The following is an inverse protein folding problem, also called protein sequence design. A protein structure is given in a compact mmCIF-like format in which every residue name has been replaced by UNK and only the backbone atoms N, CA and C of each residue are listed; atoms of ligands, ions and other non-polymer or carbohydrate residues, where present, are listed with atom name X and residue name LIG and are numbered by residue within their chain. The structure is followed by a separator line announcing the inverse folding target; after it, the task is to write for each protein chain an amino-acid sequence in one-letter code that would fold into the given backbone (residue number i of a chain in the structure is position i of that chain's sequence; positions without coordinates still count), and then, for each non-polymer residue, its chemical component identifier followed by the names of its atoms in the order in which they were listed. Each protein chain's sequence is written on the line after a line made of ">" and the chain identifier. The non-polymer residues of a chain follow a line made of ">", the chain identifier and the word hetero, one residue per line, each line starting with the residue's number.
data_IF_588802074372
#
_entry.id   IF_588802074372
#
_cell.length_a   1.000
_cell.length_b   1.000
_cell.length_c   1.000
_cell.angle_alpha   90.00
_cell.angle_beta   90.00
_cell.angle_gamma   90.00
#
_symmetry.space_group_name_H-M   'P 1'
#
loop_
_entity.id
_entity.type
_entity.pdbx_description
1 polymer ?
#
# COMPACT_ATOMS: atom_id res chain seq x y z
N UNK A 1 -41.54 -4.83 49.61
CA UNK A 1 -40.54 -3.78 49.03
C UNK A 1 -39.77 -4.86 47.65
N UNK A 2 -40.37 -4.70 46.62
CA UNK A 2 -39.57 -5.42 45.32
C UNK A 2 -38.50 -4.94 45.11
N UNK A 3 -37.50 -5.17 44.80
CA UNK A 3 -36.27 -4.65 43.94
C UNK A 3 -36.39 -5.55 42.47
N UNK A 4 -36.57 -4.93 41.33
CA UNK A 4 -36.20 -5.39 40.29
C UNK A 4 -34.76 -5.40 39.40
N UNK A 5 -34.64 -5.96 39.24
CA UNK A 5 -33.09 -6.07 38.90
C UNK A 5 -33.02 -6.37 37.40
N UNK A 6 -32.94 -5.13 36.80
CA UNK A 6 -32.65 -4.17 34.81
C UNK A 6 -31.13 -4.86 34.36
N UNK A 7 -31.70 -6.32 33.73
CA UNK A 7 -31.01 -7.19 32.89
C UNK A 7 -30.15 -6.25 32.21
N UNK A 8 -28.54 -5.94 32.06
CA UNK A 8 -27.88 -4.97 31.08
C UNK A 8 -27.60 -6.06 29.95
N UNK A 9 -27.94 -6.40 28.96
CA UNK A 9 -27.64 -7.22 28.03
C UNK A 9 -26.43 -6.26 27.30
N UNK A 10 -25.03 -7.03 27.08
CA UNK A 10 -24.10 -6.15 26.81
C UNK A 10 -24.46 -6.85 25.22
N UNK A 11 -24.40 -5.70 24.36
CA UNK A 11 -23.87 -5.80 23.20
C UNK A 11 -22.91 -6.37 22.69
N UNK A 12 -22.60 -7.31 22.70
CA UNK A 12 -20.97 -7.54 22.46
C UNK A 12 -21.25 -7.90 20.78
N UNK A 13 -20.60 -6.35 20.11
CA UNK A 13 -20.38 -6.18 18.80
C UNK A 13 -19.01 -6.77 18.65
N UNK A 14 -18.95 -8.31 18.45
CA UNK A 14 -17.99 -9.42 17.93
C UNK A 14 -17.83 -8.86 16.34
N UNK A 15 -17.23 -7.79 15.43
CA UNK A 15 -16.90 -7.73 14.54
C UNK A 15 -16.10 -8.72 13.78
N UNK A 16 -16.99 -9.87 13.14
CA UNK A 16 -15.95 -10.85 12.48
C UNK A 16 -15.61 -10.35 11.36
N UNK A 17 -14.18 -9.66 10.92
CA UNK A 17 -13.29 -9.47 9.89
C UNK A 17 -13.32 -10.83 9.23
N UNK A 18 -14.28 -11.44 8.27
CA UNK A 18 -14.46 -11.99 7.18
C UNK A 18 -12.59 -11.85 6.69
N UNK A 19 -11.97 -12.84 6.25
CA UNK A 19 -10.71 -12.39 5.35
C UNK A 19 -10.44 -12.41 3.76
N UNK A 20 -11.25 -12.21 3.44
CA UNK A 20 -11.26 -11.99 1.70
C UNK A 20 -10.29 -11.72 1.02
N UNK A 21 -8.94 -12.42 0.42
CA UNK A 21 -8.25 -12.28 -0.52
C UNK A 21 -9.15 -12.36 -1.90
N UNK A 22 -10.00 -11.16 -1.90
CA UNK A 22 -10.51 -10.89 -3.37
C UNK A 22 -9.28 -9.56 -4.08
N UNK A 23 -8.90 -10.58 -5.19
CA UNK A 23 -7.56 -9.52 -5.95
C UNK A 23 -8.93 -8.31 -6.43
N UNK A 24 -9.03 -7.08 -6.09
CA UNK A 24 -9.30 -6.43 -6.63
C UNK A 24 -8.85 -5.84 -8.15
N UNK A 25 -9.29 -6.24 -9.15
CA UNK A 25 -8.94 -5.88 -10.42
C UNK A 25 -9.09 -4.32 -10.89
N UNK A 26 -8.22 -3.75 -10.86
CA UNK A 26 -8.46 -2.18 -11.23
C UNK A 26 -9.26 -1.97 -12.41
N UNK A 27 -11.05 -1.55 -11.83
CA UNK A 27 -11.82 -1.11 -12.28
C UNK A 27 -12.47 0.16 -12.07
N UNK A 28 -11.58 1.28 -12.76
CA UNK A 28 -11.92 2.66 -12.65
C UNK A 28 -13.42 3.01 -12.45
N UNK A 29 -13.56 3.30 -11.20
CA UNK A 29 -14.93 4.46 -11.01
C UNK A 29 -14.74 5.49 -11.63
N UNK A 30 -14.84 5.72 -13.06
CA UNK A 30 -15.02 6.57 -13.75
C UNK A 30 -15.95 7.83 -13.11
N UNK A 31 -15.49 8.38 -12.69
CA UNK A 31 -15.81 9.89 -11.98
C UNK A 31 -17.22 10.12 -13.39
N UNK A 32 -18.29 10.29 -13.27
CA UNK A 32 -19.39 10.60 -14.25
C UNK A 32 -19.58 12.53 -14.41
N UNK A 33 -18.78 12.75 -13.17
CA UNK A 33 -18.58 14.40 -13.62
C UNK A 33 -17.32 14.46 -14.71
N UNK A 34 -16.48 13.64 -14.86
CA UNK A 34 -15.17 14.16 -15.77
C UNK A 34 -15.63 13.83 -17.50
N UNK A 35 -17.19 13.24 -17.93
CA UNK A 35 -17.68 13.23 -19.17
C UNK A 35 -18.52 14.14 -19.58
N UNK A 36 -19.29 14.98 -18.75
CA UNK A 36 -19.87 16.30 -18.66
C UNK A 36 -19.06 17.33 -19.48
N UNK A 37 -17.98 17.26 -19.65
CA UNK A 37 -16.54 18.44 -20.11
C UNK A 37 -16.53 18.07 -21.10
N UNK A 38 -16.30 17.02 -21.82
CA UNK A 38 -15.62 16.67 -22.86
C UNK A 38 -15.71 16.85 -24.53
N UNK A 39 -17.47 17.24 -23.96
CA UNK A 39 -17.90 18.04 -25.62
C UNK A 39 -18.18 19.38 -25.64
N UNK A 40 -17.10 20.11 -26.33
CA UNK A 40 -17.27 21.38 -26.66
C UNK A 40 -18.90 21.14 -27.83
N UNK A 41 -19.99 21.67 -27.06
CA UNK A 41 -20.83 21.60 -28.34
C UNK A 41 -20.34 22.29 -30.01
N UNK A 42 -20.31 21.76 -30.94
CA UNK A 42 -20.00 22.36 -31.90
C UNK A 42 -20.94 23.79 -32.76
N UNK A 43 -20.83 24.80 -31.89
CA UNK A 43 -21.09 26.14 -32.05
C UNK A 43 -20.69 26.74 -32.83
N UNK A 44 -20.02 26.03 -33.79
CA UNK A 44 -19.93 26.81 -35.13
C UNK A 44 -21.13 26.72 -36.01
N UNK A 45 -22.59 25.71 -36.01
CA UNK A 45 -23.38 25.91 -37.13
C UNK A 45 -24.80 26.52 -36.37
N UNK A 46 -24.85 26.70 -35.01
CA UNK A 46 -26.19 27.69 -34.70
C UNK A 46 -25.78 28.85 -34.80
N UNK A 47 -24.97 29.54 -35.15
CA UNK A 47 -24.53 30.95 -35.15
C UNK A 47 -25.35 31.36 -36.38
N UNK A 48 -27.10 31.84 -36.19
CA UNK A 48 -27.71 32.60 -36.86
C UNK A 48 -27.47 33.65 -37.24
N UNK A 49 -26.78 33.68 -38.48
CA UNK A 49 -25.89 34.95 -39.65
C UNK A 49 -27.32 35.94 -38.96
N UNK A 50 -27.75 37.11 -38.72
CA UNK A 50 -28.57 37.92 -38.95
C UNK A 50 -28.34 38.50 -40.32
N UNK A 51 -29.12 37.94 -41.34
CA UNK A 51 -29.59 38.45 -42.54
C UNK A 51 -29.56 40.24 -42.92
N UNK A 52 -29.25 40.96 -41.82
CA UNK A 52 -28.85 42.23 -42.34
C UNK A 52 -27.14 42.76 -42.42
N UNK A 53 -27.06 42.13 -43.75
CA UNK A 53 -26.75 43.56 -44.71
C UNK A 53 -27.61 44.56 -45.01
N UNK A 54 -28.31 45.25 -44.24
CA UNK A 54 -28.96 46.41 -44.26
C UNK A 54 -27.87 47.56 -44.13
N UNK A 55 -27.23 48.00 -45.01
CA UNK A 55 -26.19 49.31 -44.72
C UNK A 55 -26.98 50.40 -45.18
N UNK A 56 -27.50 51.12 -43.61
CA UNK A 56 -28.12 52.13 -43.04
C UNK A 56 -26.72 52.16 -42.75
N UNK A 57 -25.50 53.74 -42.62
CA UNK A 57 -24.75 53.63 -42.14
C UNK A 57 -24.95 54.90 -41.63
N UNK A 58 -26.14 55.08 -40.91
CA UNK A 58 -26.74 56.30 -40.21
C UNK A 58 -27.40 55.53 -38.50
N UNK A 59 -27.91 54.07 -38.77
CA UNK A 59 -28.16 53.39 -37.41
C UNK A 59 -27.03 53.23 -35.92
N UNK A 60 -27.26 53.89 -35.49
CA UNK A 60 -26.30 53.62 -33.98
C UNK A 60 -26.70 52.28 -33.80
N UNK A 61 -25.44 50.90 -34.09
CA UNK A 61 -25.20 49.43 -33.68
C UNK A 61 -24.64 49.44 -32.40
N UNK A 62 -25.60 48.67 -31.38
CA UNK A 62 -25.06 48.97 -29.77
C UNK A 62 -23.57 48.12 -29.99
N UNK A 63 -23.15 48.72 -29.31
CA UNK A 63 -21.69 48.46 -29.26
C UNK A 63 -21.70 47.02 -27.93
N UNK A 64 -20.98 45.98 -28.58
CA UNK A 64 -20.76 44.96 -27.82
C UNK A 64 -20.11 45.15 -26.63
N UNK A 65 -20.40 45.00 -25.31
CA UNK A 65 -19.27 45.53 -24.26
C UNK A 65 -18.70 44.02 -23.92
N UNK A 66 -17.32 43.94 -23.91
CA UNK A 66 -16.88 43.13 -23.41
C UNK A 66 -16.83 42.43 -22.17
N UNK A 67 -16.95 40.90 -22.42
CA UNK A 67 -17.05 40.29 -20.87
C UNK A 67 -16.12 40.66 -20.25
N UNK A 68 -16.15 41.21 -18.71
CA UNK A 68 -15.08 41.64 -18.06
C UNK A 68 -14.01 40.37 -17.39
N UNK A 69 -14.92 39.55 -17.23
CA UNK A 69 -14.20 37.92 -17.25
C UNK A 69 -13.02 37.24 -18.62
N UNK A 70 -13.66 37.57 -19.72
CA UNK A 70 -12.88 37.58 -20.73
C UNK A 70 -12.01 38.88 -21.03
N UNK A 71 -12.07 39.63 -20.72
CA UNK A 71 -11.39 41.22 -20.62
C UNK A 71 -10.17 40.83 -19.88
N UNK A 72 -10.33 40.84 -18.87
CA UNK A 72 -9.50 40.18 -17.98
C UNK A 72 -8.23 38.90 -18.37
N UNK A 73 -7.22 39.25 -18.85
CA UNK A 73 -6.12 38.61 -19.33
C UNK A 73 -5.91 37.64 -17.75
N UNK A 74 -5.63 38.16 -17.01
CA UNK A 74 -5.07 37.79 -15.93
C UNK A 74 -5.88 36.55 -14.70
N UNK A 75 -7.24 37.33 -15.01
CA UNK A 75 -8.39 36.44 -14.57
C UNK A 75 -8.35 34.96 -15.49
N UNK A 76 -8.33 34.97 -16.55
CA UNK A 76 -8.10 33.70 -17.39
C UNK A 76 -6.80 33.13 -17.27
N UNK A 77 -5.67 33.62 -16.83
CA UNK A 77 -4.81 32.47 -16.86
C UNK A 77 -4.48 32.19 -15.63
N UNK A 78 -5.41 32.62 -14.47
CA UNK A 78 -5.18 31.67 -13.36
C UNK A 78 -6.43 30.68 -13.17
N UNK A 79 -7.69 31.16 -13.92
CA UNK A 79 -8.69 29.62 -14.28
C UNK A 79 -8.05 28.45 -15.33
N UNK A 80 -6.92 29.01 -15.61
CA UNK A 80 -6.17 27.97 -16.48
C UNK A 80 -4.80 27.60 -15.71
N UNK A 81 -4.20 27.98 -15.00
CA UNK A 81 -3.86 27.70 -13.68
C UNK A 81 -4.51 26.89 -12.95
N UNK A 82 -5.67 27.09 -12.35
CA UNK A 82 -6.34 26.21 -11.55
C UNK A 82 -6.69 24.87 -12.08
N UNK A 83 -6.81 24.78 -13.07
CA UNK A 83 -7.37 23.88 -14.16
C UNK A 83 -6.28 22.92 -14.33
N UNK A 84 -4.96 23.46 -14.59
CA UNK A 84 -3.36 22.84 -14.94
C UNK A 84 -3.56 21.94 -14.05
N UNK A 85 -3.04 22.77 -12.73
CA UNK A 85 -2.70 22.21 -11.61
C UNK A 85 -3.50 21.08 -11.17
N UNK A 86 -4.76 21.20 -11.02
CA UNK A 86 -5.98 19.92 -10.94
C UNK A 86 -5.66 19.30 -11.50
N UNK A 87 -5.43 18.52 -12.36
CA UNK A 87 -5.23 18.03 -13.82
C UNK A 87 -3.96 17.38 -13.39
N UNK A 88 -3.04 18.59 -13.20
CA UNK A 88 -1.71 17.88 -13.31
C UNK A 88 -1.09 17.17 -11.67
N UNK A 89 -2.48 16.82 -10.57
CA UNK A 89 -2.14 16.43 -9.18
C UNK A 89 -1.44 17.39 -8.15
N UNK A 90 -0.91 18.67 -8.76
CA UNK A 90 -0.40 19.56 -8.34
C UNK A 90 -0.80 20.24 -7.26
N UNK A 91 -1.83 19.70 -6.48
CA UNK A 91 -2.75 20.61 -5.77
C UNK A 91 -1.95 21.16 -4.84
N UNK A 92 -1.66 22.14 -4.37
CA UNK A 92 -1.74 23.18 -3.10
C UNK A 92 -1.51 21.95 -1.97
N UNK A 93 -0.42 21.21 -1.70
CA UNK A 93 -0.46 20.57 -0.67
C UNK A 93 -0.84 20.44 0.44
N UNK A 94 -2.15 20.03 0.39
CA UNK A 94 -3.09 19.16 1.23
C UNK A 94 -3.88 18.36 0.70
N UNK A 95 -3.47 17.23 1.50
CA UNK A 95 -4.62 16.43 1.07
C UNK A 95 -5.94 17.17 1.98
N UNK A 96 -6.96 16.42 1.28
CA UNK A 96 -8.15 16.81 1.85
C UNK A 96 -8.18 16.19 3.57
N UNK A 97 -8.66 17.22 4.25
CA UNK A 97 -9.10 17.05 5.95
C UNK A 97 -9.20 15.40 5.99
N UNK A 98 -10.13 14.74 5.44
CA UNK A 98 -10.58 14.00 6.04
C UNK A 98 -9.33 12.82 5.33
N UNK A 99 -8.84 12.55 4.55
CA UNK A 99 -7.49 12.32 3.72
C UNK A 99 -6.62 12.15 4.50
N UNK A 100 -6.44 13.24 5.57
CA UNK A 100 -4.81 13.57 6.18
C UNK A 100 -5.55 12.77 7.56
N UNK A 101 -6.69 12.81 8.37
CA UNK A 101 -6.81 12.01 9.60
C UNK A 101 -7.16 10.83 9.07
N UNK A 102 -7.31 10.38 8.13
CA UNK A 102 -6.97 8.78 8.01
C UNK A 102 -5.90 8.36 7.79
N UNK A 103 -5.14 9.13 6.97
CA UNK A 103 -3.76 8.55 7.11
C UNK A 103 -3.07 8.85 8.23
N UNK A 104 -3.11 9.96 8.96
CA UNK A 104 -2.61 10.24 10.96
C UNK A 104 -2.89 9.00 11.45
N UNK A 105 -4.06 8.69 11.78
CA UNK A 105 -4.90 7.09 12.25
C UNK A 105 -4.25 6.11 11.78
N UNK A 106 -3.76 5.91 10.55
CA UNK A 106 -3.25 4.65 10.32
C UNK A 106 -1.90 4.61 10.59
N UNK A 107 -1.33 5.57 10.80
CA UNK A 107 0.40 5.86 11.02
C UNK A 107 0.50 5.47 12.81
N UNK A 108 -0.79 6.49 13.70
CA UNK A 108 -0.85 6.53 14.77
C UNK A 108 -0.75 4.89 15.22
N UNK A 109 -1.51 4.43 14.21
CA UNK A 109 -2.43 2.64 14.73
C UNK A 109 -1.00 2.01 14.45
N UNK A 110 0.09 1.75 13.54
CA UNK A 110 1.72 0.89 13.70
C UNK A 110 2.24 1.56 14.20
N UNK A 111 2.89 2.95 14.47
CA UNK A 111 3.42 2.90 15.79
C UNK A 111 2.63 2.91 17.14
N UNK A 112 1.49 2.59 17.56
CA UNK A 112 1.20 2.04 18.82
C UNK A 112 1.38 0.38 18.74
N UNK A 113 1.22 -0.10 17.70
CA UNK A 113 1.15 -1.49 17.13
C UNK A 113 2.95 -2.09 17.53
N UNK A 114 3.97 -0.98 17.03
CA UNK A 114 5.21 -1.44 17.09
C UNK A 114 5.44 -1.33 18.63
N UNK A 115 5.38 0.32 18.93
CA UNK A 115 5.47 0.35 20.58
C UNK A 115 5.45 -0.61 21.40
N UNK A 116 3.92 -1.13 21.32
CA UNK A 116 3.78 -2.49 22.02
C UNK A 116 4.59 -3.60 21.90
N UNK A 117 4.40 -3.88 21.02
CA UNK A 117 5.71 -4.63 20.47
C UNK A 117 7.26 -5.24 21.42
N UNK A 118 7.58 -3.50 20.94
CA UNK A 118 9.00 -3.37 21.42
C UNK A 118 8.90 -3.22 22.74
N UNK A 119 7.74 -3.19 23.59
CA UNK A 119 7.44 -3.16 24.93
C UNK A 119 7.42 -4.22 25.63
N UNK A 120 7.02 -5.41 24.82
CA UNK A 120 6.98 -6.95 25.30
C UNK A 120 7.93 -7.44 24.63
N UNK A 121 9.13 -7.03 23.91
CA UNK A 121 10.09 -7.39 23.97
C UNK A 121 11.21 -6.83 24.94
N UNK A 122 10.94 -5.99 25.21
CA UNK A 122 11.64 -5.00 26.65
C UNK A 122 11.23 -5.74 27.52
N UNK A 123 9.90 -5.73 27.99
CA UNK A 123 9.18 -6.82 29.49
C UNK A 123 9.64 -8.61 29.49
N UNK A 124 10.26 -8.59 28.27
CA UNK A 124 11.13 -10.08 27.80
C UNK A 124 11.67 -10.43 29.59
N UNK A 125 11.15 -11.17 30.02
CA UNK A 125 12.14 -11.35 31.29
C UNK A 125 13.32 -11.68 30.99
N UNK A 126 14.46 -11.61 32.18
CA UNK A 126 15.78 -12.22 32.10
C UNK A 126 15.64 -13.64 31.83
N UNK A 127 14.93 -14.80 32.14
CA UNK A 127 14.96 -15.21 31.89
C UNK A 127 14.82 -16.17 30.37
N UNK A 128 13.77 -15.36 29.97
CA UNK A 128 13.17 -15.41 28.40
C UNK A 128 14.59 -15.13 27.60
N UNK A 129 15.16 -13.60 27.74
CA UNK A 129 16.57 -13.82 27.18
C UNK A 129 17.70 -14.62 27.19
N UNK A 130 17.69 -15.74 28.46
CA UNK A 130 18.58 -16.58 28.74
C UNK A 130 18.24 -17.84 28.12
N UNK A 131 16.79 -18.64 27.87
CA UNK A 131 16.28 -19.44 26.98
C UNK A 131 16.66 -19.65 25.44
N UNK A 132 16.47 -17.60 24.93
CA UNK A 132 16.84 -17.97 23.85
C UNK A 132 18.35 -17.95 23.48
N UNK A 133 18.81 -17.22 24.50
CA UNK A 133 20.60 -17.68 24.30
C UNK A 133 20.88 -19.10 24.69
N UNK A 134 20.38 -19.49 24.96
CA UNK A 134 20.26 -20.98 25.09
C UNK A 134 20.26 -21.76 24.12
N UNK A 135 18.85 -21.51 23.29
CA UNK A 135 18.64 -22.35 22.12
C UNK A 135 19.64 -21.22 20.93
N UNK A 136 20.22 -20.62 20.69
CA UNK A 136 21.18 -20.21 19.65
C UNK A 136 22.49 -20.78 19.91
N UNK A 137 22.65 -20.82 21.03
CA UNK A 137 23.89 -21.94 21.33
C UNK A 137 24.26 -23.52 21.04
N UNK A 138 22.64 -24.10 20.96
CA UNK A 138 22.26 -25.37 20.79
C UNK A 138 22.11 -25.32 19.30
N UNK A 139 21.47 -24.52 18.84
CA UNK A 139 21.59 -24.36 17.02
C UNK A 139 23.06 -24.31 16.17
N UNK A 140 23.69 -23.97 16.87
CA UNK A 140 25.00 -23.55 16.35
C UNK A 140 25.78 -25.09 16.72
N UNK A 141 25.41 -25.89 18.14
CA UNK A 141 26.43 -27.02 18.02
C UNK A 141 26.09 -27.73 17.33
N UNK A 142 24.64 -27.95 16.71
CA UNK A 142 24.08 -28.50 16.10
C UNK A 142 24.53 -28.21 14.18
N UNK A 143 24.72 -27.39 14.05
CA UNK A 143 25.00 -27.21 12.50
C UNK A 143 26.88 -27.19 12.18
N UNK A 144 27.30 -27.43 13.57
CA UNK A 144 28.56 -27.34 13.67
C UNK A 144 28.99 -28.76 13.68
N UNK A 145 28.28 -29.70 14.33
CA UNK A 145 27.96 -31.55 14.07
C UNK A 145 27.31 -31.81 13.06
N UNK A 146 26.44 -31.35 12.45
CA UNK A 146 25.93 -32.12 11.28
C UNK A 146 27.01 -32.37 9.73
N UNK A 147 27.96 -31.67 9.54
CA UNK A 147 29.06 -32.15 8.70
C UNK A 147 29.67 -33.13 9.08
N UNK A 148 29.18 -33.78 10.47
CA UNK A 148 30.20 -34.96 11.35
C UNK A 148 28.85 -35.88 11.26
N UNK A 149 28.01 -35.51 11.18
CA UNK A 149 26.71 -36.41 11.66
C UNK A 149 26.12 -37.21 9.97
N UNK A 150 26.45 -36.13 9.23
CA UNK A 150 26.13 -36.61 7.59
C UNK A 150 26.68 -38.06 7.41
N UNK A 151 27.78 -38.21 7.32
CA UNK A 151 28.74 -39.53 7.17
C UNK A 151 28.66 -40.68 8.39
N UNK A 152 27.90 -40.64 9.84
CA UNK A 152 27.52 -41.15 10.66
C UNK A 152 26.30 -42.03 11.26
N UNK A 153 25.55 -40.74 10.16
CA UNK A 153 23.69 -40.69 9.77
C UNK A 153 23.37 -42.28 8.89
N UNK A 154 24.92 -42.17 8.26
CA UNK A 154 24.76 -43.59 7.37
C UNK A 154 24.52 -44.60 8.16
N UNK A 155 23.82 -45.92 7.81
CA UNK A 155 23.35 -47.04 8.40
C UNK A 155 24.86 -47.67 8.98
N UNK A 156 24.92 -48.15 10.23
CA UNK A 156 26.22 -48.68 11.00
C UNK A 156 27.02 -49.86 9.69
N UNK A 157 26.23 -50.65 8.91
CA UNK A 157 26.67 -51.19 8.22
C UNK A 157 27.21 -50.64 7.02
N UNK A 158 27.00 -49.31 6.54
CA UNK A 158 27.54 -48.71 5.01
C UNK A 158 29.03 -48.28 6.14
N UNK A 159 29.07 -47.69 7.36
CA UNK A 159 30.32 -47.50 7.96
C UNK A 159 31.04 -48.18 7.41
N UNK A 160 30.84 -49.69 8.56
CA UNK A 160 31.95 -50.71 8.47
C UNK A 160 32.17 -51.11 7.14
N UNK A 161 31.40 -51.14 6.43
CA UNK A 161 31.81 -51.52 4.59
C UNK A 161 32.64 -50.45 4.26
N UNK A 162 32.74 -49.57 4.68
CA UNK A 162 33.68 -48.07 3.61
C UNK A 162 34.93 -48.42 4.64
N UNK A 163 34.87 -48.43 5.94
CA UNK A 163 35.97 -48.24 6.40
C UNK A 163 37.08 -50.15 6.18
N UNK A 164 36.24 -51.18 5.69
CA UNK A 164 36.45 -52.10 5.20
C UNK A 164 37.57 -51.65 4.00
N UNK A 165 36.38 -50.97 3.11
CA UNK A 165 37.25 -50.67 1.80
C UNK A 165 38.54 -49.55 1.97
N UNK A 166 38.28 -48.90 3.14
CA UNK A 166 39.68 -48.22 3.24
C UNK A 166 40.98 -48.77 3.92
N UNK A 167 40.44 -49.71 4.46
CA UNK A 167 41.89 -50.80 4.70
C UNK A 167 42.60 -51.36 3.85
N UNK A 168 41.52 -51.91 2.96
CA UNK A 168 41.77 -52.72 2.17
C UNK A 168 42.63 -52.59 0.87
N UNK A 169 42.21 -50.95 0.30
CA UNK A 169 43.08 -49.96 -0.20
C UNK A 169 44.51 -49.82 0.22
N UNK A 170 44.96 -48.88 1.57
CA UNK A 170 46.13 -48.92 1.99
C UNK A 170 46.50 -50.88 1.70
N UNK A 171 46.33 -51.96 2.54
CA UNK A 171 47.25 -52.72 2.63
C UNK A 171 47.17 -53.29 1.20
N UNK A 172 46.89 -52.80 0.01
CA UNK A 172 46.54 -53.09 -1.55
C UNK A 172 48.02 -52.10 -1.66
N UNK A 173 47.64 -50.86 -1.56
CA UNK A 173 48.86 -49.74 -1.64
C UNK A 173 50.98 -50.26 -0.91
N UNK A 174 50.98 -50.78 0.02
CA UNK A 174 51.64 -51.05 0.96
C UNK A 174 52.10 -52.22 1.05
N UNK A 175 51.77 -53.27 -0.50
CA UNK A 175 52.05 -54.43 -1.34
C UNK A 175 52.68 -54.43 -2.63
N UNK A 176 52.26 -52.73 -3.06
CA UNK A 176 53.06 -52.56 -4.47
C UNK A 176 54.11 -51.92 -3.95
N UNK A 177 54.38 -51.01 -3.04
CA UNK A 177 55.80 -50.68 -2.90
C UNK A 177 56.84 -51.41 -2.20
#
# INVERSE_FOLDING_TARGET
>A
MGATHGKKKEYSLHSKFHNDNRKHIMNGSASMYSELQREPPDIGSILTHPDYLDGNPELIKPKKILNPVKASRSHQELQRELLMNHRRGVGIEQKPELQRVLEHRRRDKIFQQKKEEEEIKKLQSPFEQELLKRQQRLEQLEKDQEPLTEAERAPEFVQVKEKLRRTTMLRSEERVA
#
